data_IF_609951385196
#
_entry.id   IF_609951385196
#
_cell.length_a   1.000
_cell.length_b   1.000
_cell.length_c   1.000
_cell.angle_alpha   90.00
_cell.angle_beta   90.00
_cell.angle_gamma   90.00
#
_symmetry.space_group_name_H-M   'P 1'
#
loop_
_entity.id
_entity.type
_entity.pdbx_description
1 polymer ?
#
# COMPACT_ATOMS: atom_id res chain seq x y z
N UNK A 1 -14.46 -2.94 -2.49
CA UNK A 1 -14.04 -1.45 -2.62
C UNK A 1 -13.16 -1.22 -3.60
N UNK A 2 -13.12 -0.52 -4.25
CA UNK A 2 -11.90 -0.04 -5.08
C UNK A 2 -11.00 1.13 -4.30
N UNK A 3 -9.65 1.07 -4.15
CA UNK A 3 -9.12 1.43 -3.75
C UNK A 3 -8.56 3.35 -4.76
N UNK A 4 -8.59 4.52 -4.09
CA UNK A 4 -8.01 5.37 -5.31
C UNK A 4 -6.60 5.23 -5.34
N UNK A 5 -5.98 5.43 -6.15
CA UNK A 5 -5.03 5.04 -6.91
C UNK A 5 -4.38 6.09 -8.19
N UNK A 6 -3.68 6.32 -7.89
CA UNK A 6 -2.64 7.66 -8.60
C UNK A 6 -1.32 7.69 -9.47
N UNK A 7 -0.32 7.35 -10.62
CA UNK A 7 0.58 7.23 -10.92
C UNK A 7 1.59 6.10 -10.21
N UNK A 8 0.69 5.05 -9.50
CA UNK A 8 1.28 3.80 -8.59
C UNK A 8 1.23 4.11 -7.64
N UNK A 9 0.53 4.70 -6.81
CA UNK A 9 0.69 5.30 -5.08
C UNK A 9 -1.04 5.14 -4.90
N UNK A 10 -0.63 4.34 -3.95
CA UNK A 10 -2.69 4.80 -3.18
C UNK A 10 -2.31 5.41 -1.83
N UNK A 11 -3.93 5.48 -1.94
CA UNK A 11 -4.85 6.40 -0.88
C UNK A 11 -5.19 5.47 0.33
N UNK A 12 -4.76 5.63 1.77
CA UNK A 12 -5.33 5.31 3.06
C UNK A 12 -6.10 6.68 3.12
N UNK A 13 -7.75 6.78 3.25
CA UNK A 13 -8.66 7.19 3.46
C UNK A 13 -9.57 6.84 4.80
N UNK A 14 -9.10 7.71 5.93
CA UNK A 14 -10.07 7.45 6.76
C UNK A 14 -11.06 9.36 7.04
N UNK A 15 -12.18 9.21 8.20
CA UNK A 15 -13.09 10.64 8.54
C UNK A 15 -12.10 10.96 9.72
N UNK A 16 -11.93 12.78 9.71
CA UNK A 16 -11.62 13.02 11.15
C UNK A 16 -12.70 13.98 11.39
N UNK A 17 -13.46 13.05 12.64
CA UNK A 17 -14.27 14.35 13.51
C UNK A 17 -13.82 15.63 14.07
N UNK A 18 -12.45 15.75 13.91
CA UNK A 18 -11.87 16.79 14.68
C UNK A 18 -12.03 17.68 13.26
N UNK A 19 -11.71 17.36 11.88
CA UNK A 19 -11.57 18.74 11.04
C UNK A 19 -12.88 18.07 9.88
N UNK A 20 -13.69 17.56 10.64
CA UNK A 20 -15.36 17.78 10.31
C UNK A 20 -14.68 16.92 8.70
N UNK A 21 -13.89 16.44 7.96
CA UNK A 21 -13.48 16.11 6.41
C UNK A 21 -12.61 14.66 6.84
N UNK A 22 -12.47 14.09 5.12
CA UNK A 22 -11.88 12.84 4.89
C UNK A 22 -10.35 13.43 5.18
N UNK A 23 -9.65 12.69 5.39
CA UNK A 23 -8.17 12.72 5.56
C UNK A 23 -8.04 11.51 4.71
N UNK A 24 -6.73 11.53 4.52
CA UNK A 24 -6.06 10.85 3.62
C UNK A 24 -4.46 10.94 4.11
N UNK A 25 -3.66 9.67 3.49
CA UNK A 25 -2.42 9.66 3.21
C UNK A 25 -1.39 8.41 2.05
N UNK A 26 -0.73 8.92 1.28
CA UNK A 26 -0.10 8.30 0.32
C UNK A 26 0.05 6.86 0.99
N UNK A 27 0.15 6.01 0.60
CA UNK A 27 0.21 4.32 1.70
C UNK A 27 1.48 4.09 0.55
N UNK A 28 2.21 3.44 1.46
CA UNK A 28 3.29 2.52 0.74
C UNK A 28 4.79 3.72 0.70
N UNK A 29 4.73 4.54 1.57
CA UNK A 29 6.09 5.42 1.53
C UNK A 29 6.36 5.42 2.94
N UNK A 30 7.64 6.05 3.34
CA UNK A 30 8.38 6.51 4.95
C UNK A 30 8.08 7.50 5.39
N UNK A 31 7.78 8.70 4.19
CA UNK A 31 7.56 9.98 4.11
C UNK A 31 5.96 10.22 4.83
N UNK A 32 5.01 11.13 5.17
CA UNK A 32 4.11 11.09 5.82
C UNK A 32 3.36 12.26 4.90
N UNK A 33 2.82 12.04 3.84
CA UNK A 33 2.35 12.91 2.73
C UNK A 33 0.95 12.49 2.96
N UNK A 34 0.02 14.09 3.41
CA UNK A 34 -0.96 14.03 4.14
C UNK A 34 -1.83 15.03 3.08
N UNK A 35 -3.24 14.37 2.47
CA UNK A 35 -4.46 15.60 1.91
C UNK A 35 -5.37 15.16 2.83
N UNK A 36 -6.32 15.92 2.34
CA UNK A 36 -8.10 15.96 2.78
C UNK A 36 -8.81 16.66 2.37
N UNK A 37 -10.21 16.51 1.85
CA UNK A 37 -11.40 17.25 1.10
C UNK A 37 -12.53 16.82 2.16
N UNK A 38 -13.19 17.87 1.26
CA UNK A 38 -15.07 17.72 2.27
C UNK A 38 -15.81 16.82 1.47
N UNK A 39 -15.38 16.65 0.20
CA UNK A 39 -16.22 15.66 -0.95
C UNK A 39 -15.19 15.13 -1.48
N UNK A 40 -15.83 13.61 -2.30
CA UNK A 40 -15.05 12.56 -2.74
C UNK A 40 -14.00 13.12 -4.03
N UNK A 41 -14.52 14.29 -4.50
CA UNK A 41 -14.10 15.27 -5.72
C UNK A 41 -12.49 15.87 -5.59
N UNK A 42 -12.91 16.96 -4.13
CA UNK A 42 -11.73 17.86 -3.80
C UNK A 42 -10.58 16.22 -2.98
N UNK A 43 -11.30 15.26 -2.69
CA UNK A 43 -10.36 14.57 -2.12
C UNK A 43 -9.42 13.39 -3.04
N UNK A 44 -9.79 13.36 -3.82
CA UNK A 44 -9.44 12.98 -5.50
C UNK A 44 -8.13 14.29 -6.36
N UNK A 45 -8.97 15.22 -5.98
CA UNK A 45 -7.59 16.37 -6.63
C UNK A 45 -6.40 16.46 -5.58
N UNK A 46 -7.01 16.57 -4.21
CA UNK A 46 -5.34 16.90 -3.33
C UNK A 46 -4.51 15.34 -3.32
N UNK A 47 -5.25 14.25 -3.10
CA UNK A 47 -4.37 13.03 -3.41
C UNK A 47 -3.02 13.40 -4.86
N UNK A 48 -4.02 13.78 -5.67
CA UNK A 48 -2.90 13.68 -7.29
C UNK A 48 -2.19 14.53 -7.14
N UNK A 49 -2.37 15.83 -6.71
CA UNK A 49 -1.80 17.04 -6.42
C UNK A 49 -0.75 16.54 -5.23
N UNK A 50 -0.98 16.09 -4.03
CA UNK A 50 0.11 15.37 -2.66
C UNK A 50 0.89 14.32 -3.84
N UNK A 51 0.49 13.59 -4.27
CA UNK A 51 1.54 12.38 -4.84
C UNK A 51 2.56 13.71 -6.23
N UNK A 52 2.27 14.47 -6.97
CA UNK A 52 3.11 14.90 -8.10
C UNK A 52 3.90 15.89 -7.14
N UNK A 53 3.36 16.68 -5.85
CA UNK A 53 4.33 17.31 -5.21
C UNK A 53 5.05 16.74 -4.30
N UNK A 54 5.30 15.60 -3.83
CA UNK A 54 6.07 14.24 -3.55
C UNK A 54 6.40 13.72 -4.28
N UNK A 55 6.80 13.46 -5.48
CA UNK A 55 7.20 13.25 -6.87
C UNK A 55 8.08 14.53 -7.16
N UNK A 56 7.77 15.74 -7.33
CA UNK A 56 8.55 17.04 -7.37
C UNK A 56 9.72 17.05 -6.30
N UNK A 57 9.46 16.98 -5.07
CA UNK A 57 10.38 17.10 -4.04
C UNK A 57 11.50 16.07 -3.92
N UNK A 58 10.90 14.88 -4.32
CA UNK A 58 11.82 13.68 -4.35
C UNK A 58 13.20 14.33 -5.58
N UNK A 59 12.43 14.57 -6.78
CA UNK A 59 12.99 14.88 -7.63
C UNK A 59 14.41 16.59 -7.18
N UNK A 60 13.84 17.53 -6.38
CA UNK A 60 14.33 18.84 -6.04
C UNK A 60 15.46 18.31 -5.02
N UNK A 61 15.49 17.41 -4.55
CA UNK A 61 16.19 16.73 -3.14
C UNK A 61 17.24 15.35 -3.32
N UNK A 62 17.21 15.30 -5.18
CA UNK A 62 17.91 14.54 -5.49
C UNK A 62 17.34 12.84 -5.14
N UNK A 63 16.50 12.32 -4.31
CA UNK A 63 16.10 11.11 -3.56
C UNK A 63 15.50 10.40 -4.64
N UNK A 64 15.64 8.84 -4.55
CA UNK A 64 14.34 8.58 -5.24
C UNK A 64 13.25 8.36 -4.54
N UNK A 65 12.34 8.22 -5.21
CA UNK A 65 10.49 8.52 -4.49
C UNK A 65 10.99 7.12 -3.82
N UNK A 66 10.84 7.08 -2.73
CA UNK A 66 10.65 5.75 -1.30
C UNK A 66 9.63 4.69 -1.62
N UNK A 67 10.10 3.99 -2.44
CA UNK A 67 8.78 2.43 -2.56
C UNK A 67 9.69 1.86 -1.41
N UNK A 68 9.01 1.11 -0.50
CA UNK A 68 9.42 1.06 1.09
C UNK A 68 9.95 -0.32 0.80
N UNK A 69 9.32 -0.79 -0.39
CA UNK A 69 8.88 -2.42 -0.32
C UNK A 69 10.39 -3.17 -0.62
N UNK A 70 11.05 -4.03 0.03
CA UNK A 70 12.16 -4.83 -0.28
C UNK A 70 12.00 -6.27 -1.29
N UNK A 71 10.54 -6.55 -1.33
CA UNK A 71 10.54 -7.92 -1.75
C UNK A 71 10.42 -8.55 -0.55
N UNK A 72 11.16 -8.53 0.67
CA UNK A 72 10.82 -9.74 1.70
C UNK A 72 10.10 -9.46 2.63
N UNK A 73 9.58 -10.05 3.05
CA UNK A 73 8.45 -10.30 3.94
C UNK A 73 8.77 -11.16 5.38
N UNK A 74 8.77 -10.37 6.18
CA UNK A 74 8.97 -11.30 7.74
C UNK A 74 7.59 -11.38 8.61
N UNK A 75 6.79 -12.01 8.60
CA UNK A 75 5.95 -12.70 8.93
C UNK A 75 6.07 -13.36 10.53
N UNK A 76 4.83 -12.73 11.91
CA UNK A 76 4.94 -13.71 12.93
C UNK A 76 3.48 -14.35 12.91
N UNK A 77 3.59 -15.73 12.08
CA UNK A 77 2.18 -16.52 12.27
C UNK A 77 2.00 -17.28 13.11
N UNK A 78 1.06 -18.00 13.19
CA UNK A 78 0.96 -19.05 14.68
C UNK A 78 1.49 -20.27 13.97
N UNK A 79 1.94 -21.42 14.25
CA UNK A 79 2.62 -22.46 13.88
C UNK A 79 1.49 -23.78 13.68
N UNK A 80 0.36 -23.32 13.63
CA UNK A 80 -0.73 -23.90 12.73
C UNK A 80 -1.35 -23.36 11.87
N UNK A 81 -1.19 -22.13 11.17
CA UNK A 81 -0.82 -21.46 9.84
C UNK A 81 0.41 -21.58 9.22
N UNK A 82 1.65 -21.56 9.87
CA UNK A 82 2.87 -22.05 9.30
C UNK A 82 2.75 -23.58 9.38
N UNK A 83 2.15 -24.67 8.91
CA UNK A 83 2.08 -25.84 8.75
C UNK A 83 1.60 -25.80 7.74
N UNK A 84 -0.01 -24.94 7.81
CA UNK A 84 -0.78 -24.99 6.89
C UNK A 84 0.10 -24.37 5.69
N UNK A 85 0.24 -24.22 5.10
CA UNK A 85 1.16 -22.92 4.14
C UNK A 85 2.17 -24.22 3.76
N UNK A 86 3.01 -24.48 4.71
CA UNK A 86 3.94 -25.71 4.47
C UNK A 86 3.78 -26.50 3.60
N UNK A 87 2.47 -27.15 3.94
CA UNK A 87 1.48 -28.49 3.30
C UNK A 87 1.45 -27.90 2.41
N UNK A 88 0.84 -27.49 2.07
CA UNK A 88 0.37 -26.42 1.06
C UNK A 88 1.31 -26.41 -0.27
N UNK A 89 2.17 -25.81 -0.16
CA UNK A 89 3.20 -25.25 -0.72
C UNK A 89 3.57 -26.56 -1.26
N UNK A 90 4.00 -27.75 -0.46
CA UNK A 90 4.75 -29.15 -0.86
C UNK A 90 4.07 -29.74 -1.11
N UNK A 91 2.63 -29.62 -1.02
CA UNK A 91 1.20 -30.40 -2.50
C UNK A 91 1.78 -29.59 -3.51
N UNK A 92 1.74 -28.74 -4.01
CA UNK A 92 1.91 -27.54 -5.16
C UNK A 92 3.27 -27.58 -5.55
N UNK A 93 4.09 -28.64 -4.94
CA UNK A 93 5.54 -28.59 -5.85
C UNK A 93 6.34 -26.76 -5.86
N UNK A 94 6.16 -26.29 -4.83
CA UNK A 94 6.65 -24.50 -4.43
C UNK A 94 7.37 -24.68 -3.39
N UNK A 95 8.17 -24.06 -3.66
CA UNK A 95 8.59 -23.38 -2.39
C UNK A 95 8.14 -22.47 -1.27
N UNK A 96 8.11 -22.38 0.15
CA UNK A 96 7.19 -21.44 0.91
C UNK A 96 6.70 -20.25 0.27
N UNK A 97 7.83 -19.38 0.20
CA UNK A 97 8.57 -18.45 -0.52
C UNK A 97 6.93 -18.14 -1.83
N UNK A 98 7.27 -19.34 -2.82
CA UNK A 98 6.92 -18.68 -4.19
C UNK A 98 4.97 -19.06 -4.10
N UNK A 99 4.63 -20.45 -2.85
CA UNK A 99 3.01 -20.37 -2.85
C UNK A 99 2.89 -18.92 -1.75
N UNK A 100 3.52 -18.44 -0.97
CA UNK A 100 2.94 -17.56 -0.57
C UNK A 100 2.90 -16.28 -1.75
N UNK A 101 4.00 -16.01 -2.46
CA UNK A 101 3.84 -14.75 -3.22
C UNK A 101 2.47 -14.91 -4.14
N UNK A 102 2.62 -16.54 -5.07
CA UNK A 102 1.39 -16.84 -5.63
C UNK A 102 -0.06 -16.66 -4.86
N UNK A 103 -0.34 -16.73 -3.69
CA UNK A 103 -1.70 -16.67 -2.93
C UNK A 103 -1.56 -14.84 -2.72
N UNK A 104 -0.21 -14.19 -2.47
CA UNK A 104 -0.79 -12.53 -2.24
C UNK A 104 -1.27 -11.78 -3.76
N UNK A 105 -0.50 -12.71 -4.46
CA UNK A 105 -1.03 -12.00 -6.18
C UNK A 105 -2.67 -12.39 -6.66
N UNK A 106 -2.96 -13.59 -6.06
CA UNK A 106 -4.29 -13.94 -6.45
C UNK A 106 -5.11 -13.14 -5.41
N UNK A 107 -4.77 -12.44 -4.26
CA UNK A 107 -5.39 -11.46 -3.36
C UNK A 107 -5.62 -10.13 -3.91
N UNK A 108 -4.53 -10.19 -4.85
CA UNK A 108 -4.61 -8.48 -5.38
C UNK A 108 -5.29 -7.98 -6.50
N UNK A 109 -5.46 -9.35 -7.15
CA UNK A 109 -5.65 -9.20 -8.99
C UNK A 109 -7.78 -9.45 -8.64
N UNK A 110 -8.05 -9.69 -7.33
CA UNK A 110 -8.87 -9.97 -6.82
C UNK A 110 -10.49 -8.29 -6.64
#
# INVERSE_FOLDING_TARGET
>A
MKTMTYKGYSARIGYSDEDSCFVGHIAGIADVVGFHGESVAELRTAFEEAVDDYLETCERLGRSPQRLYSGKLMLRISPEIHAAVATAAEVSGKSLNQWAADIFADALDR
#
